data_IF_090067924864
#
_entry.id   IF_090067924864
#
_cell.length_a   1.000
_cell.length_b   1.000
_cell.length_c   1.000
_cell.angle_alpha   90.00
_cell.angle_beta   90.00
_cell.angle_gamma   90.00
#
_symmetry.space_group_name_H-M   'P 1'
#
loop_
_entity.id
_entity.type
_entity.pdbx_description
1 polymer ?
#
# COMPACT_ATOMS: atom_id res chain seq x y z
N UNK A 1 -2.39 -6.23 18.55
CA UNK A 1 -1.67 -5.50 17.92
C UNK A 1 -0.58 -5.12 18.19
N UNK A 2 -0.44 -5.77 16.95
CA UNK A 2 2.10 -5.49 16.78
C UNK A 2 1.79 -4.22 16.79
N UNK A 3 2.48 -3.87 17.56
CA UNK A 3 3.15 -2.39 17.71
C UNK A 3 4.47 -2.05 17.07
N UNK A 4 4.31 -0.99 16.18
CA UNK A 4 5.45 -0.76 15.11
C UNK A 4 6.72 -1.30 15.68
N UNK A 5 7.73 -1.14 16.88
CA UNK A 5 8.24 -1.93 17.42
C UNK A 5 8.95 -3.35 17.04
N UNK A 6 7.85 -3.42 16.99
CA UNK A 6 7.88 -5.21 16.71
C UNK A 6 7.82 -5.41 15.54
N UNK A 7 8.41 -4.57 14.14
CA UNK A 7 8.81 -5.00 13.03
C UNK A 7 10.16 -3.68 13.10
N UNK A 8 11.00 -4.23 12.64
CA UNK A 8 12.61 -3.75 12.43
C UNK A 8 12.41 -3.85 10.81
N UNK A 9 12.77 -2.69 10.08
CA UNK A 9 12.96 -2.68 8.94
C UNK A 9 13.94 -3.36 8.24
N UNK A 10 15.46 -3.57 9.17
CA UNK A 10 16.53 -4.29 8.75
C UNK A 10 16.40 -5.93 8.81
N UNK A 11 15.61 -6.57 9.36
CA UNK A 11 15.13 -7.84 9.55
C UNK A 11 14.40 -8.29 7.97
N UNK A 12 14.15 -7.46 7.26
CA UNK A 12 12.96 -7.41 6.09
C UNK A 12 13.43 -6.43 4.70
N UNK A 13 15.02 -6.34 4.52
CA UNK A 13 15.37 -5.41 3.79
C UNK A 13 14.55 -5.74 2.46
N UNK A 14 14.37 -6.66 1.96
CA UNK A 14 13.75 -7.01 0.64
C UNK A 14 12.48 -6.88 0.41
N UNK A 15 11.49 -6.63 1.39
CA UNK A 15 10.05 -6.09 1.67
C UNK A 15 9.87 -4.10 1.39
N UNK A 16 11.40 -3.77 1.90
CA UNK A 16 11.33 -2.29 2.21
C UNK A 16 10.72 -1.33 1.16
N UNK A 17 11.06 -2.10 -0.38
CA UNK A 17 11.28 -1.24 -1.35
C UNK A 17 9.08 -1.17 -1.91
N UNK A 18 8.59 -2.59 -1.71
CA UNK A 18 7.56 -2.88 -1.94
C UNK A 18 6.15 -2.39 -0.63
N UNK A 19 7.21 -1.44 0.61
CA UNK A 19 6.08 -1.06 1.50
C UNK A 19 6.01 0.42 1.44
N UNK A 20 4.45 0.72 1.70
CA UNK A 20 4.50 1.65 2.49
C UNK A 20 3.87 1.88 3.82
N UNK A 21 4.58 3.14 4.62
CA UNK A 21 4.30 3.11 5.82
C UNK A 21 3.10 4.81 6.05
N UNK A 22 2.31 4.37 6.94
CA UNK A 22 1.45 5.82 7.01
C UNK A 22 1.25 6.14 8.79
N UNK A 23 1.67 6.98 9.28
CA UNK A 23 1.24 7.44 10.26
C UNK A 23 -0.59 7.95 10.30
N UNK A 24 -0.69 7.59 11.24
CA UNK A 24 -1.88 8.06 11.66
C UNK A 24 -2.05 8.98 13.07
N UNK A 25 -2.86 10.13 12.23
CA UNK A 25 -2.67 11.61 13.29
C UNK A 25 -4.26 10.91 13.72
N UNK A 26 -4.56 10.73 14.98
CA UNK A 26 -5.76 10.26 15.78
C UNK A 26 -6.71 11.98 15.82
N UNK A 27 -7.75 11.93 15.60
CA UNK A 27 -8.81 13.37 15.82
C UNK A 27 -10.16 13.34 15.41
N UNK A 28 -11.08 14.56 15.63
CA UNK A 28 -12.45 14.47 14.99
C UNK A 28 -12.77 13.83 13.54
N UNK A 29 -11.64 13.83 13.06
CA UNK A 29 -11.09 13.39 11.79
C UNK A 29 -9.97 13.21 11.73
N UNK A 30 -9.72 11.27 11.44
CA UNK A 30 -7.98 11.09 11.45
C UNK A 30 -7.50 12.00 9.56
N UNK A 31 -6.53 12.16 10.00
CA UNK A 31 -5.16 12.57 8.73
C UNK A 31 -4.13 11.38 8.77
N UNK A 32 -3.94 11.37 7.80
CA UNK A 32 -2.88 10.11 6.88
C UNK A 32 -1.83 10.60 6.16
N UNK A 33 -0.88 10.50 7.18
CA UNK A 33 0.70 10.89 5.79
C UNK A 33 1.61 10.06 6.10
N UNK A 34 2.09 10.04 4.66
CA UNK A 34 2.91 8.52 3.93
C UNK A 34 3.94 9.36 4.68
N UNK A 35 5.10 8.49 6.00
CA UNK A 35 6.23 8.41 6.38
C UNK A 35 7.37 7.61 5.16
N UNK A 36 7.03 6.45 4.88
CA UNK A 36 7.78 5.71 3.66
C UNK A 36 6.88 5.40 2.57
N UNK A 37 7.83 5.50 1.57
CA UNK A 37 7.22 5.29 0.14
C UNK A 37 8.14 4.66 -0.30
N UNK A 38 7.98 3.16 -0.35
CA UNK A 38 9.14 2.15 -0.97
C UNK A 38 9.31 2.29 -2.74
N UNK A 39 10.29 2.04 -3.16
CA UNK A 39 10.97 2.46 -4.12
C UNK A 39 10.16 1.65 -5.41
N UNK A 40 9.85 0.20 -5.16
CA UNK A 40 8.85 -0.29 -6.08
C UNK A 40 7.46 -0.11 -6.53
N UNK A 41 7.17 0.96 -4.98
CA UNK A 41 5.59 1.58 -5.26
C UNK A 41 6.21 2.52 -5.90
N UNK A 42 7.52 3.72 -5.11
CA UNK A 42 7.01 5.11 -6.67
C UNK A 42 7.44 4.88 -8.20
N UNK A 43 8.02 3.09 -8.06
CA UNK A 43 7.92 3.34 -10.06
C UNK A 43 6.70 2.61 -10.27
N UNK A 44 6.26 2.22 -9.96
CA UNK A 44 4.43 1.57 -9.82
C UNK A 44 4.09 2.92 -10.23
N UNK A 45 3.82 3.77 -8.81
CA UNK A 45 2.64 4.71 -8.90
C UNK A 45 3.27 5.96 -9.22
N UNK A 46 4.48 5.95 -10.01
CA UNK A 46 5.01 7.61 -10.31
C UNK A 46 5.36 8.48 -9.87
N UNK A 47 5.01 8.27 -8.61
CA UNK A 47 5.70 9.77 -7.76
C UNK A 47 6.45 8.60 -6.14
N UNK A 48 7.40 9.29 -5.50
CA UNK A 48 7.46 9.37 -4.05
C UNK A 48 6.25 10.64 -3.30
N UNK A 49 5.58 9.80 -2.43
CA UNK A 49 4.48 10.96 -1.60
C UNK A 49 5.18 11.02 -0.21
N UNK A 50 6.23 10.34 0.22
CA UNK A 50 7.03 10.40 1.15
C UNK A 50 6.86 11.88 1.99
N UNK A 51 6.07 12.18 3.26
CA UNK A 51 5.96 13.49 3.63
C UNK A 51 5.05 14.23 3.85
N UNK A 52 4.09 13.55 2.69
CA UNK A 52 2.97 13.65 2.13
C UNK A 52 1.63 13.41 3.10
N UNK A 53 0.45 14.41 3.12
CA UNK A 53 -0.90 13.51 3.62
C UNK A 53 -2.08 13.33 2.23
N UNK A 54 -2.81 12.07 2.39
CA UNK A 54 -3.28 11.79 1.76
C UNK A 54 -4.53 12.90 1.23
N UNK A 55 -4.97 13.61 2.00
CA UNK A 55 -5.73 14.42 1.67
C UNK A 55 -5.20 15.56 0.57
N UNK A 56 -4.12 16.12 0.10
CA UNK A 56 -3.41 16.94 -0.49
C UNK A 56 -3.94 16.83 -1.92
N UNK A 57 -4.16 17.93 -2.97
CA UNK A 57 -3.95 17.98 -4.43
C UNK A 57 -3.24 16.89 -5.04
N UNK A 58 -3.80 16.19 -5.60
CA UNK A 58 -2.88 15.14 -6.62
C UNK A 58 -2.53 14.00 -6.10
N UNK A 59 -2.86 13.54 -4.89
CA UNK A 59 -2.15 12.21 -4.63
C UNK A 59 -2.63 11.17 -5.00
N UNK A 60 -4.05 10.64 -5.25
CA UNK A 60 -4.31 9.55 -5.99
C UNK A 60 -5.72 10.34 -5.88
N UNK A 61 -6.39 9.85 -7.32
CA UNK A 61 -8.16 9.61 -8.27
C UNK A 61 -9.28 9.22 -7.14
N UNK A 62 -8.16 8.03 -6.30
CA UNK A 62 -9.52 7.54 -5.47
C UNK A 62 -9.24 7.97 -3.45
N UNK A 63 -9.00 9.32 -3.41
CA UNK A 63 -8.59 10.04 -2.69
C UNK A 63 -9.90 9.33 -1.21
N UNK A 64 -11.31 9.64 -1.37
CA UNK A 64 -11.68 9.75 -0.65
C UNK A 64 -12.42 7.75 -0.08
N UNK A 65 -12.06 7.22 -1.67
CA UNK A 65 -12.05 5.85 -1.20
C UNK A 65 -11.15 5.47 -0.45
N UNK A 66 -9.80 5.85 -0.69
CA UNK A 66 -8.61 5.28 0.36
C UNK A 66 -8.87 6.28 1.69
N UNK A 67 -9.23 6.80 2.12
CA UNK A 67 -9.57 7.70 3.23
C UNK A 67 -10.73 6.61 4.37
N UNK A 68 -11.78 6.07 3.24
CA UNK A 68 -12.77 5.35 3.92
C UNK A 68 -12.24 4.56 4.48
N UNK A 69 -11.52 3.59 3.28
CA UNK A 69 -10.78 2.79 3.88
C UNK A 69 -9.67 2.33 4.86
N UNK A 70 -9.47 3.44 5.11
CA UNK A 70 -8.19 3.59 6.14
C UNK A 70 -8.89 3.86 7.27
N UNK A 71 -9.59 4.75 7.12
CA UNK A 71 -11.03 5.06 8.86
C UNK A 71 -11.98 3.52 9.25
N UNK A 72 -11.93 3.14 8.04
CA UNK A 72 -12.72 1.83 8.57
C UNK A 72 -11.16 -0.06 8.91
N UNK A 73 -10.29 0.43 8.55
CA UNK A 73 -8.84 -0.19 8.91
C UNK A 73 -8.65 0.09 10.66
N UNK A 74 -8.75 1.37 10.58
CA UNK A 74 -8.20 2.32 11.77
C UNK A 74 -9.25 1.55 13.03
N UNK A 75 -10.97 1.92 12.87
CA UNK A 75 -11.89 1.93 13.67
C UNK A 75 -12.07 -0.40 13.89
N UNK A 76 -12.07 -1.05 13.21
CA UNK A 76 -11.65 -2.23 13.30
C UNK A 76 -10.77 -3.12 13.87
N UNK A 77 -9.59 -2.16 13.37
CA UNK A 77 -8.24 -3.18 14.17
C UNK A 77 -7.96 -3.95 13.45
N UNK A 78 -8.39 -4.33 11.92
CA UNK A 78 -8.11 -5.60 11.79
C UNK A 78 -7.74 -5.75 10.02
N UNK A 79 -6.20 -6.40 9.77
CA UNK A 79 -5.91 -6.69 8.42
C UNK A 79 -6.83 -6.56 7.45
N UNK A 80 -6.79 -6.12 6.59
CA UNK A 80 -7.48 -5.63 5.13
C UNK A 80 -6.24 -6.71 4.08
N UNK A 81 -6.85 -7.38 3.16
CA UNK A 81 -6.07 -8.06 2.20
C UNK A 81 -6.77 -7.72 1.11
N UNK A 82 -6.81 -7.26 -0.46
CA UNK A 82 -7.30 -7.19 -1.51
C UNK A 82 -6.54 -7.32 -2.84
N UNK A 83 -7.00 -8.10 -3.50
CA UNK A 83 -6.37 -8.32 -5.13
C UNK A 83 -6.81 -7.90 -6.12
N UNK A 84 -6.45 -7.14 -7.25
CA UNK A 84 -7.37 -6.55 -8.62
C UNK A 84 -6.05 -6.97 -9.52
N UNK A 85 -7.06 -7.82 -10.52
CA UNK A 85 -6.33 -7.86 -11.78
C UNK A 85 -6.42 -6.96 -12.72
N UNK A 86 -5.68 -6.43 -13.17
CA UNK A 86 -5.26 -5.54 -13.95
C UNK A 86 -4.71 -6.28 -15.31
N UNK A 87 -5.12 -5.38 -16.43
CA UNK A 87 -4.52 -5.88 -17.89
C UNK A 87 -3.96 -4.61 -18.51
N UNK A 88 -2.48 -4.98 -18.66
CA UNK A 88 -1.99 -3.72 -19.42
C UNK A 88 -2.16 -4.01 -20.94
N UNK A 89 -2.26 -4.89 -21.61
CA UNK A 89 -2.29 -5.12 -23.06
C UNK A 89 -3.61 -6.37 -22.97
N UNK A 90 -3.77 -6.86 -24.36
CA UNK A 90 -4.48 -7.51 -24.80
C UNK A 90 -3.91 -9.21 -24.03
N UNK A 91 -2.61 -9.24 -24.17
CA UNK A 91 -1.95 -10.67 -23.62
C UNK A 91 -1.18 -10.78 -22.34
N UNK A 92 -0.96 -9.93 -21.67
CA UNK A 92 -0.35 -9.54 -20.55
C UNK A 92 -1.67 -9.58 -19.46
N UNK A 93 -1.63 -10.63 -18.28
CA UNK A 93 -2.86 -9.96 -17.13
C UNK A 93 -1.41 -10.20 -16.27
N UNK A 94 -2.15 -9.14 -14.82
CA UNK A 94 -1.41 -8.99 -13.96
C UNK A 94 -2.75 -8.52 -12.49
N UNK A 95 -1.70 -8.56 -11.29
CA UNK A 95 -2.09 -8.67 -10.10
C UNK A 95 -1.67 -7.84 -8.93
N UNK A 96 -2.62 -6.86 -8.69
CA UNK A 96 -1.70 -6.02 -7.68
C UNK A 96 -2.61 -6.87 -6.41
N UNK A 97 -1.05 -6.76 -5.16
CA UNK A 97 -1.67 -7.21 -4.12
C UNK A 97 -1.39 -6.35 -2.99
N UNK A 98 -2.14 -5.97 -1.73
CA UNK A 98 -2.41 -4.95 -1.23
C UNK A 98 -2.53 -5.81 0.09
N UNK A 99 -1.47 -5.92 1.19
CA UNK A 99 -2.00 -6.05 2.55
C UNK A 99 -1.85 -4.51 3.80
N UNK A 100 -2.95 -4.48 4.32
CA UNK A 100 -3.15 -3.27 4.86
C UNK A 100 -3.05 -4.01 7.00
N UNK A 101 -1.88 -3.35 7.23
CA UNK A 101 -2.19 -3.97 9.12
C UNK A 101 -1.53 -2.87 9.85
N UNK A 102 -2.96 -3.00 10.38
CA UNK A 102 -3.03 -1.70 11.73
C UNK A 102 -1.79 -1.62 12.41
N UNK A 103 -1.19 -1.27 12.46
CA UNK A 103 -0.21 -1.10 13.59
C UNK A 103 -0.14 0.06 14.84
N UNK A 104 -0.02 -0.69 15.78
CA UNK A 104 -0.26 0.57 17.25
C UNK A 104 0.03 -0.41 18.71
N UNK A 105 -0.31 0.40 19.94
CA UNK A 105 -0.18 -0.09 21.00
C UNK A 105 -1.82 -0.01 21.78
N UNK A 106 -1.69 -0.94 22.47
CA UNK A 106 -2.82 -1.15 23.51
C UNK A 106 -4.24 -1.25 22.36
N UNK A 107 -4.95 -0.21 22.20
CA UNK A 107 -6.11 -0.27 21.31
C UNK A 107 -6.53 0.75 20.45
N UNK A 108 -5.01 1.84 20.46
CA UNK A 108 -5.06 2.71 19.45
C UNK A 108 -3.90 2.44 17.87
N UNK A 109 -4.84 2.52 16.98
CA UNK A 109 -3.76 2.36 15.24
C UNK A 109 -3.37 3.69 15.75
N UNK A 110 -2.25 3.52 15.31
CA UNK A 110 -1.13 4.77 14.98
C UNK A 110 -0.20 4.60 13.84
N UNK A 111 -0.51 3.87 13.16
CA UNK A 111 0.41 3.57 11.69
C UNK A 111 -0.51 2.54 10.94
N UNK A 112 -0.11 2.40 9.93
CA UNK A 112 -0.69 1.77 8.66
C UNK A 112 0.45 1.19 8.13
N UNK A 113 0.83 -0.48 8.43
CA UNK A 113 1.88 -0.99 7.14
C UNK A 113 1.41 -1.47 5.99
N UNK A 114 1.51 -0.80 5.05
CA UNK A 114 0.97 -1.17 3.21
C UNK A 114 2.00 -2.08 2.71
N UNK A 115 1.50 -3.71 2.61
CA UNK A 115 2.96 -4.16 1.41
C UNK A 115 1.71 -3.76 0.15
N UNK A 116 2.87 -3.46 -1.08
CA UNK A 116 2.26 -2.89 -2.10
C UNK A 116 2.73 -4.15 -3.25
N UNK A 117 2.21 -5.13 -3.47
CA UNK A 117 2.99 -6.19 -4.97
C UNK A 117 2.78 -6.47 -6.17
N UNK A 118 2.76 -5.81 -7.29
CA UNK A 118 2.63 -5.89 -8.42
C UNK A 118 2.98 -7.27 -9.01
N UNK A 119 2.37 -8.44 -9.64
CA UNK A 119 2.59 -9.36 -10.54
C UNK A 119 1.72 -9.36 -11.36
N UNK A 120 2.83 -10.37 -12.68
CA UNK A 120 2.22 -10.70 -14.22
C UNK A 120 2.02 -12.05 -13.86
N UNK A 121 0.74 -12.56 -14.47
CA UNK A 121 0.60 -13.94 -14.66
C UNK A 121 0.84 -14.23 -16.05
N UNK A 122 2.64 -14.43 -16.18
CA UNK A 122 3.35 -14.79 -17.40
C UNK A 122 2.15 -15.88 -17.87
N UNK A 123 1.84 -15.49 -19.53
CA UNK A 123 1.23 -17.19 -19.74
C UNK A 123 2.76 -18.05 -20.54
N UNK A 124 2.32 -19.37 -20.31
CA UNK A 124 3.38 -20.28 -20.26
C UNK A 124 4.24 -19.95 -22.11
N UNK A 125 3.53 -19.69 -22.55
CA UNK A 125 3.60 -19.29 -24.11
C UNK A 125 3.00 -17.87 -24.51
N UNK A 126 4.47 -17.09 -25.15
CA UNK A 126 4.44 -16.02 -25.92
C UNK A 126 4.27 -16.92 -26.89
N UNK A 127 3.64 -16.53 -28.37
CA UNK A 127 3.77 -17.09 -29.75
C UNK A 127 5.07 -16.18 -30.12
N UNK A 128 6.54 -16.84 -30.63
CA UNK A 128 6.88 -16.28 -31.19
C UNK A 128 7.07 -14.80 -32.06
N UNK A 129 6.83 -13.28 -31.45
CA UNK A 129 6.90 -12.21 -32.23
C UNK A 129 7.59 -12.56 -33.33
N UNK A 130 6.40 -12.25 -34.71
CA UNK A 130 6.43 -12.47 -35.95
C UNK A 130 7.55 -11.45 -36.58
N UNK A 131 8.56 -12.02 -37.30
CA UNK A 131 9.09 -10.98 -38.28
C UNK A 131 9.53 -9.50 -38.93
#
# INVERSE_FOLDING_TARGET
MPARTDIDPVEIPGLLPNLILIDVERGERNRYRFRLYGTEVCAIRGADLTGRYIEEPGITQLRDAAIESYDRIVADRKPVYQCHKFQPDDYVIGYYHRLVLPLGEQEEVRMLLIGFYRVYDRPAHLPPQGS
#
